data_IF_035220532445
#
_entry.id   IF_035220532445
#
_cell.length_a   1.000
_cell.length_b   1.000
_cell.length_c   1.000
_cell.angle_alpha   90.00
_cell.angle_beta   90.00
_cell.angle_gamma   90.00
#
_symmetry.space_group_name_H-M   'P 1'
#
loop_
_entity.id
_entity.type
_entity.pdbx_description
1 polymer ?
#
# COMPACT_ATOMS: atom_id res chain seq x y z
N UNK A 1 -24.26 -0.35 30.28
CA UNK A 1 -24.74 -1.78 29.83
C UNK A 1 -26.57 -1.58 28.95
N UNK A 2 -27.24 -0.43 29.10
CA UNK A 2 -28.80 -0.40 28.48
C UNK A 2 -27.97 0.57 26.91
N UNK A 3 -27.39 1.05 26.70
CA UNK A 3 -26.82 1.77 25.53
C UNK A 3 -26.42 0.90 24.67
N UNK A 4 -25.15 -0.50 24.94
CA UNK A 4 -24.86 -1.77 24.52
C UNK A 4 -26.19 -2.76 24.03
N UNK A 5 -27.04 -2.95 25.07
CA UNK A 5 -28.42 -3.72 24.90
C UNK A 5 -29.17 -3.32 23.23
N UNK A 6 -29.05 -1.30 23.34
CA UNK A 6 -29.95 -1.26 22.46
C UNK A 6 -28.79 -1.53 21.50
N UNK A 7 -27.80 -1.18 21.14
CA UNK A 7 -26.92 -1.16 19.89
C UNK A 7 -26.75 -2.72 19.41
N UNK A 8 -27.12 -3.80 20.59
CA UNK A 8 -27.06 -5.32 19.92
C UNK A 8 -28.24 -5.48 19.39
N UNK A 9 -29.31 -4.73 19.58
CA UNK A 9 -31.17 -4.78 19.72
C UNK A 9 -30.95 -4.37 18.17
N UNK A 10 -30.85 -3.56 17.89
CA UNK A 10 -30.16 -2.73 16.26
C UNK A 10 -29.89 -3.32 15.35
N UNK A 11 -28.51 -4.06 16.19
CA UNK A 11 -27.79 -4.72 15.00
C UNK A 11 -28.63 -5.92 14.44
N UNK A 12 -29.32 -6.35 15.28
CA UNK A 12 -29.65 -7.72 14.83
C UNK A 12 -31.11 -7.41 14.36
N UNK A 13 -31.96 -6.07 14.40
CA UNK A 13 -32.57 -6.11 13.09
C UNK A 13 -32.26 -5.71 12.10
N UNK A 14 -31.51 -5.06 11.73
CA UNK A 14 -30.60 -4.59 10.77
C UNK A 14 -29.79 -5.92 9.50
N UNK A 15 -29.62 -7.05 10.57
CA UNK A 15 -29.10 -8.24 10.03
C UNK A 15 -30.78 -8.66 9.35
N UNK A 16 -31.67 -8.93 10.41
CA UNK A 16 -32.89 -9.50 9.73
C UNK A 16 -33.23 -9.05 8.40
N UNK A 17 -33.21 -7.48 8.56
CA UNK A 17 -33.85 -6.46 7.22
C UNK A 17 -32.68 -6.76 5.71
N UNK A 18 -31.43 -7.27 6.45
CA UNK A 18 -30.69 -7.80 5.10
C UNK A 18 -30.85 -9.15 4.60
N UNK A 19 -31.30 -10.06 5.57
CA UNK A 19 -31.43 -11.45 4.64
C UNK A 19 -32.67 -11.60 4.43
N UNK A 20 -33.96 -10.58 4.73
CA UNK A 20 -35.21 -10.06 3.55
C UNK A 20 -35.12 -9.59 2.41
N UNK A 21 -33.95 -8.77 2.19
CA UNK A 21 -33.47 -8.05 0.91
C UNK A 21 -32.86 -9.07 0.13
N UNK A 22 -31.96 -9.94 0.50
CA UNK A 22 -31.10 -10.53 -0.08
C UNK A 22 -32.08 -11.87 -0.41
N UNK A 23 -33.12 -12.02 0.43
CA UNK A 23 -33.74 -13.29 -0.31
C UNK A 23 -35.09 -12.28 -1.64
N UNK A 24 -35.31 -11.03 -1.62
CA UNK A 24 -35.81 -10.19 -2.41
C UNK A 24 -35.13 -10.32 -3.52
N UNK A 25 -33.93 -9.99 -3.49
CA UNK A 25 -32.91 -9.75 -4.32
C UNK A 25 -33.04 -11.72 -5.28
N UNK A 26 -32.48 -12.53 -4.85
CA UNK A 26 -32.61 -13.76 -5.12
C UNK A 26 -33.72 -14.05 -5.81
N UNK A 27 -34.85 -13.85 -5.31
CA UNK A 27 -36.39 -13.98 -5.95
C UNK A 27 -36.43 -13.39 -7.14
N UNK A 28 -36.11 -12.07 -7.22
CA UNK A 28 -35.56 -11.29 -8.35
C UNK A 28 -35.07 -11.57 -9.32
N UNK A 29 -34.05 -12.09 -9.22
CA UNK A 29 -32.54 -12.52 -9.86
C UNK A 29 -33.03 -13.68 -10.90
N UNK A 30 -34.08 -14.91 -10.04
CA UNK A 30 -34.81 -15.65 -10.48
C UNK A 30 -35.74 -15.93 -11.48
N UNK A 31 -36.40 -14.66 -11.52
CA UNK A 31 -37.71 -14.11 -12.33
C UNK A 31 -37.34 -13.75 -13.59
N UNK A 32 -36.08 -13.13 -13.57
CA UNK A 32 -35.74 -12.68 -14.77
C UNK A 32 -34.98 -12.83 -15.31
N UNK A 33 -35.26 -13.89 -16.54
CA UNK A 33 -33.99 -14.45 -17.47
C UNK A 33 -34.18 -13.01 -18.72
N UNK A 34 -32.71 -12.85 -18.72
CA UNK A 34 -32.25 -11.32 -19.58
C UNK A 34 -33.18 -10.55 -19.23
N UNK A 35 -32.59 -9.39 -18.33
CA UNK A 35 -32.55 -7.87 -18.75
C UNK A 35 -31.22 -8.03 -20.26
N UNK A 36 -32.09 -7.58 -20.95
CA UNK A 36 -30.94 -7.54 -22.18
C UNK A 36 -30.42 -5.99 -22.00
N UNK A 37 -30.16 -5.41 -21.37
CA UNK A 37 -29.32 -3.83 -21.54
C UNK A 37 -28.49 -3.91 -22.77
N UNK A 38 -28.97 -2.92 -23.50
CA UNK A 38 -28.47 -2.70 -24.75
C UNK A 38 -27.06 -3.05 -25.51
N UNK A 39 -25.97 -3.38 -25.17
CA UNK A 39 -24.59 -3.48 -25.14
C UNK A 39 -24.09 -4.72 -24.85
N UNK A 40 -25.13 -5.92 -24.74
CA UNK A 40 -24.58 -7.32 -25.12
C UNK A 40 -25.09 -7.42 -26.74
N UNK A 41 -23.60 -7.56 -27.35
CA UNK A 41 -23.25 -7.88 -28.71
C UNK A 41 -23.40 -9.37 -27.96
N UNK A 42 -24.16 -9.99 -29.02
CA UNK A 42 -24.03 -11.83 -28.67
C UNK A 42 -22.83 -12.41 -28.93
N UNK A 43 -21.81 -13.35 -28.30
CA UNK A 43 -21.17 -13.99 -28.52
C UNK A 43 -21.97 -15.29 -29.08
N UNK A 44 -21.56 -15.98 -30.39
CA UNK A 44 -22.06 -17.07 -30.93
C UNK A 44 -21.67 -17.79 -29.97
N UNK A 45 -22.69 -18.57 -29.53
CA UNK A 45 -22.24 -19.88 -28.92
C UNK A 45 -22.19 -21.17 -29.85
N UNK A 46 -20.46 -20.89 -29.84
CA UNK A 46 -20.41 -22.40 -30.85
C UNK A 46 -19.63 -23.38 -29.99
N UNK A 47 -20.31 -24.42 -30.30
CA UNK A 47 -19.75 -25.77 -30.06
C UNK A 47 -18.10 -26.40 -29.29
N UNK A 48 -18.47 -27.27 -28.65
CA UNK A 48 -17.29 -28.00 -27.66
C UNK A 48 -16.00 -27.85 -28.73
N UNK A 49 -15.17 -26.88 -27.81
CA UNK A 49 -13.77 -26.72 -27.96
C UNK A 49 -13.09 -26.89 -26.71
N UNK A 50 -13.00 -27.97 -26.95
CA UNK A 50 -11.40 -28.65 -26.16
C UNK A 50 -10.86 -27.39 -25.39
N UNK A 51 -10.70 -27.54 -23.85
CA UNK A 51 -9.83 -27.02 -22.80
C UNK A 51 -8.56 -26.33 -23.55
N UNK A 52 -8.01 -25.73 -24.27
CA UNK A 52 -6.52 -25.78 -24.75
C UNK A 52 -5.69 -26.05 -23.43
N UNK A 53 -4.57 -26.73 -24.53
CA UNK A 53 -3.82 -27.65 -23.02
C UNK A 53 -2.50 -25.94 -22.84
N UNK A 54 -2.34 -26.33 -21.16
CA UNK A 54 -1.92 -25.25 -21.02
C UNK A 54 -0.55 -24.48 -20.86
N UNK A 55 0.01 -25.62 -22.38
CA UNK A 55 1.26 -25.38 -23.09
C UNK A 55 1.20 -24.64 -24.16
N UNK A 56 0.39 -24.08 -24.74
CA UNK A 56 -0.15 -23.38 -26.09
C UNK A 56 0.25 -22.30 -26.13
N UNK A 57 0.87 -21.68 -27.00
CA UNK A 57 1.25 -19.89 -26.90
C UNK A 57 0.31 -19.16 -26.99
N UNK A 58 -0.39 -17.73 -26.24
CA UNK A 58 -1.13 -17.09 -26.25
C UNK A 58 -1.25 -16.47 -27.61
N UNK A 59 -2.36 -16.21 -28.29
CA UNK A 59 -2.98 -15.58 -29.52
C UNK A 59 -2.80 -14.06 -29.09
N UNK A 60 -2.25 -13.15 -29.92
CA UNK A 60 -2.44 -11.35 -29.55
C UNK A 60 -3.83 -11.29 -29.47
N UNK A 61 -5.15 -11.53 -29.54
CA UNK A 61 -6.20 -11.54 -28.74
C UNK A 61 -6.28 -12.04 -27.65
N UNK A 62 -6.00 -13.22 -27.59
CA UNK A 62 -6.04 -13.60 -26.35
C UNK A 62 -4.97 -13.14 -25.05
N UNK A 63 -4.01 -12.72 -25.59
CA UNK A 63 -3.51 -11.79 -24.76
C UNK A 63 -3.69 -10.17 -24.38
N UNK A 64 -4.07 -9.72 -25.03
CA UNK A 64 -5.39 -8.40 -24.97
C UNK A 64 -6.86 -8.57 -23.90
N UNK A 65 -7.00 -9.83 -24.43
CA UNK A 65 -7.87 -10.11 -23.67
C UNK A 65 -7.65 -10.79 -22.10
N UNK A 66 -6.46 -11.15 -22.25
CA UNK A 66 -6.41 -11.58 -20.56
C UNK A 66 -6.14 -10.11 -19.94
N UNK A 67 -4.95 -9.73 -20.55
CA UNK A 67 -4.68 -8.39 -20.14
C UNK A 67 -5.53 -7.15 -19.33
N UNK A 68 -6.38 -7.46 -20.40
CA UNK A 68 -7.79 -6.58 -19.94
C UNK A 68 -8.41 -7.09 -18.75
N UNK A 69 -8.87 -8.07 -18.97
CA UNK A 69 -9.26 -8.60 -17.43
C UNK A 69 -8.41 -8.72 -16.05
N UNK A 70 -7.13 -8.95 -16.05
CA UNK A 70 -6.43 -8.48 -15.08
C UNK A 70 -6.20 -7.05 -14.39
N UNK A 71 -5.90 -5.85 -15.62
CA UNK A 71 -5.56 -5.15 -14.94
C UNK A 71 -6.76 -3.59 -15.23
N UNK A 72 -7.84 -3.77 -15.76
CA UNK A 72 -9.16 -3.44 -15.58
C UNK A 72 -9.45 -2.95 -14.35
N UNK A 73 -9.37 -1.75 -13.87
CA UNK A 73 -10.01 -0.96 -12.42
C UNK A 73 -11.27 -0.77 -13.16
N UNK A 74 -11.89 0.83 -13.00
CA UNK A 74 -13.02 1.23 -13.79
C UNK A 74 -13.01 0.91 -15.11
N UNK A 75 -14.24 0.75 -15.72
CA UNK A 75 -14.39 0.68 -17.19
C UNK A 75 -14.77 2.01 -17.74
N UNK A 76 -14.86 2.68 -17.20
CA UNK A 76 -15.37 4.24 -17.43
C UNK A 76 -14.48 4.96 -18.24
N UNK A 77 -13.41 4.86 -17.15
CA UNK A 77 -12.45 6.09 -17.89
C UNK A 77 -10.91 5.08 -17.63
N UNK A 78 -9.99 5.80 -18.24
CA UNK A 78 -8.51 5.55 -18.18
C UNK A 78 -7.71 6.88 -18.17
N UNK A 79 -6.39 6.82 -17.81
CA UNK A 79 -5.45 7.85 -18.29
C UNK A 79 -3.95 7.38 -19.49
N UNK A 80 -4.28 8.44 -19.82
CA UNK A 80 -2.91 8.49 -21.36
C UNK A 80 -2.13 9.19 -20.55
N UNK A 81 -0.50 8.60 -20.42
CA UNK A 81 0.24 9.71 -20.59
C UNK A 81 0.65 10.46 -21.75
N UNK A 82 1.40 11.60 -20.99
CA UNK A 82 1.46 13.01 -22.02
C UNK A 82 2.92 13.00 -21.62
N UNK A 83 3.76 13.81 -22.81
CA UNK A 83 4.84 14.50 -22.42
C UNK A 83 5.22 15.88 -23.00
N UNK A 84 5.86 16.80 -22.27
CA UNK A 84 5.48 18.30 -22.90
C UNK A 84 6.26 17.91 -24.18
N UNK A 85 6.30 18.73 -25.04
CA UNK A 85 7.11 19.41 -26.53
C UNK A 85 8.05 20.22 -25.77
N UNK A 86 7.81 20.72 -25.23
CA UNK A 86 8.65 22.20 -24.90
C UNK A 86 9.56 21.72 -23.70
N UNK A 87 9.36 20.57 -22.72
CA UNK A 87 9.81 20.44 -21.54
C UNK A 87 9.79 19.02 -20.90
N UNK A 88 10.75 18.03 -22.07
CA UNK A 88 11.36 16.70 -21.46
C UNK A 88 11.01 16.40 -20.19
N UNK A 89 11.24 16.81 -19.05
CA UNK A 89 10.70 16.20 -17.80
C UNK A 89 9.60 16.88 -17.56
N UNK A 90 8.84 17.53 -18.02
CA UNK A 90 7.62 17.64 -17.70
C UNK A 90 6.41 16.57 -18.39
N UNK A 91 6.28 15.66 -17.23
CA UNK A 91 5.39 14.16 -18.36
C UNK A 91 4.34 14.10 -17.07
N UNK A 92 3.34 13.22 -17.70
CA UNK A 92 2.21 13.15 -16.39
C UNK A 92 1.02 12.47 -16.88
N UNK A 93 0.28 11.95 -16.58
CA UNK A 93 -1.30 11.31 -16.93
C UNK A 93 -2.57 12.39 -16.88
N UNK A 94 -3.01 11.66 -17.64
CA UNK A 94 -4.62 12.39 -17.89
C UNK A 94 -5.44 11.66 -18.17
N UNK A 95 -6.75 11.98 -17.87
CA UNK A 95 -7.53 11.23 -17.99
C UNK A 95 -8.35 11.36 -19.79
N UNK A 96 -8.73 10.59 -20.71
CA UNK A 96 -9.13 10.64 -21.42
C UNK A 96 -10.40 11.01 -21.59
N UNK A 97 -10.82 12.54 -22.20
CA UNK A 97 -12.61 12.87 -22.61
C UNK A 97 -12.89 12.84 -23.92
N UNK A 98 -13.57 12.13 -24.33
CA UNK A 98 -14.17 11.85 -25.73
C UNK A 98 -14.45 13.10 -26.64
N UNK A 99 -14.32 14.28 -25.57
CA UNK A 99 -14.83 15.46 -26.27
C UNK A 99 -13.94 16.62 -27.23
N UNK A 100 -12.58 15.40 -27.07
CA UNK A 100 -11.15 16.22 -27.11
C UNK A 100 -10.74 15.96 -28.50
N UNK A 101 -11.60 14.50 -29.09
CA UNK A 101 -11.25 14.07 -30.49
C UNK A 101 -11.57 15.16 -31.61
N UNK A 102 -12.50 16.19 -31.05
CA UNK A 102 -12.81 16.95 -32.35
C UNK A 102 -13.86 18.30 -31.99
N UNK A 103 -14.84 17.93 -30.64
CA UNK A 103 -15.51 18.92 -30.25
C UNK A 103 -15.34 20.04 -29.80
N UNK A 104 -13.80 19.87 -28.35
CA UNK A 104 -13.62 20.54 -27.77
C UNK A 104 -12.41 21.52 -28.30
N UNK A 105 -13.06 22.54 -28.20
CA UNK A 105 -11.61 23.87 -28.38
C UNK A 105 -11.35 24.47 -26.95
N UNK A 106 -11.60 24.22 -25.92
CA UNK A 106 -11.25 24.87 -25.02
C UNK A 106 -9.84 24.51 -24.20
N UNK A 107 -9.04 25.25 -23.69
CA UNK A 107 -7.82 25.30 -23.35
C UNK A 107 -7.45 23.65 -22.55
N UNK A 108 -6.27 23.26 -22.33
CA UNK A 108 -5.91 21.68 -21.20
C UNK A 108 -6.09 22.35 -20.10
N UNK A 109 -5.59 23.82 -19.95
CA UNK A 109 -6.06 24.37 -18.14
C UNK A 109 -7.32 24.34 -17.88
N UNK A 110 -8.09 24.26 -18.43
CA UNK A 110 -9.79 24.33 -18.19
C UNK A 110 -10.64 22.94 -18.12
N UNK A 111 -9.47 22.21 -18.34
CA UNK A 111 -10.48 20.84 -18.31
C UNK A 111 -10.27 20.22 -16.96
N UNK A 112 -9.63 21.03 -15.74
CA UNK A 112 -9.97 20.00 -14.61
C UNK A 112 -11.14 20.72 -13.77
N UNK A 113 -12.00 21.28 -14.69
CA UNK A 113 -13.05 21.85 -14.10
C UNK A 113 -14.27 21.99 -14.82
N UNK A 114 -13.89 21.38 -16.16
CA UNK A 114 -14.90 21.14 -17.20
C UNK A 114 -16.08 20.69 -16.91
N UNK A 115 -17.46 21.56 -17.05
CA UNK A 115 -18.50 20.63 -16.70
C UNK A 115 -19.16 20.02 -17.59
N UNK A 116 -18.13 19.88 -19.00
CA UNK A 116 -19.38 18.98 -20.08
C UNK A 116 -17.73 18.02 -20.11
N UNK A 117 -16.94 17.47 -19.16
CA UNK A 117 -16.44 16.87 -19.49
C UNK A 117 -16.90 14.87 -19.44
N UNK A 118 -16.57 14.46 -20.54
CA UNK A 118 -17.10 13.49 -20.71
C UNK A 118 -15.89 11.66 -20.67
N UNK A 119 -15.78 10.87 -19.81
CA UNK A 119 -14.27 10.11 -20.05
C UNK A 119 -14.66 9.26 -20.94
N UNK A 120 -13.61 8.93 -21.71
CA UNK A 120 -13.20 7.36 -22.31
C UNK A 120 -13.32 6.32 -21.78
N UNK A 121 -14.32 5.33 -22.39
CA UNK A 121 -14.37 4.25 -21.53
C UNK A 121 -12.79 3.40 -21.97
N UNK A 122 -12.09 2.49 -20.95
CA UNK A 122 -11.34 1.32 -20.84
C UNK A 122 -11.68 0.30 -21.60
N UNK A 123 -10.80 0.05 -22.92
CA UNK A 123 -10.79 -0.80 -24.16
C UNK A 123 -10.21 -2.07 -24.61
N UNK A 124 -10.21 -2.89 -24.87
CA UNK A 124 -9.22 -3.87 -25.20
C UNK A 124 -8.52 -3.28 -26.31
N UNK A 125 -9.47 -2.52 -26.82
CA UNK A 125 -8.18 -1.60 -28.08
C UNK A 125 -7.04 -0.78 -27.47
N UNK A 126 -7.53 -0.09 -26.32
CA UNK A 126 -6.57 0.62 -25.40
C UNK A 126 -5.74 0.31 -24.67
N UNK A 127 -5.76 -1.27 -24.34
CA UNK A 127 -4.84 -1.92 -24.08
C UNK A 127 -3.72 -2.45 -25.28
N UNK A 128 -4.25 -2.81 -26.37
CA UNK A 128 -3.70 -3.30 -27.58
C UNK A 128 -2.54 -2.17 -28.14
N UNK A 129 -2.83 -0.74 -27.75
CA UNK A 129 -1.99 0.29 -28.07
C UNK A 129 -0.80 0.68 -27.11
N UNK A 130 -0.94 0.30 -26.04
CA UNK A 130 -0.14 0.18 -25.31
C UNK A 130 1.11 -0.86 -24.71
N UNK A 131 0.28 -2.04 -25.06
CA UNK A 131 0.74 -3.47 -25.34
C UNK A 131 1.95 -2.92 -27.10
N UNK A 132 1.62 -2.73 -27.63
CA UNK A 132 2.25 -1.90 -28.82
C UNK A 132 3.41 -1.22 -29.18
N UNK A 133 3.22 -0.37 -27.70
CA UNK A 133 4.31 0.66 -27.39
C UNK A 133 3.17 2.27 -28.06
N UNK A 134 2.63 2.15 -29.09
CA UNK A 134 2.27 3.25 -29.05
C UNK A 134 1.27 4.52 -28.43
N UNK A 135 1.05 4.05 -27.37
CA UNK A 135 0.66 4.78 -25.99
C UNK A 135 0.95 4.16 -25.01
N UNK A 136 0.88 4.95 -23.55
CA UNK A 136 1.29 4.56 -22.31
C UNK A 136 -0.17 4.76 -21.32
N UNK A 137 -0.77 3.55 -21.03
CA UNK A 137 -1.92 3.70 -19.86
C UNK A 137 -1.70 3.39 -18.79
N UNK A 138 -2.50 4.04 -17.98
CA UNK A 138 -2.74 4.18 -16.45
C UNK A 138 -4.28 3.19 -16.51
N UNK A 139 -4.41 2.69 -15.57
CA UNK A 139 -5.41 2.36 -15.00
C UNK A 139 -6.04 2.66 -13.38
N UNK A 140 -7.69 3.53 -13.16
CA UNK A 140 -7.97 3.84 -11.72
C UNK A 140 -8.48 2.60 -11.48
N UNK A 141 -7.73 1.63 -10.30
CA UNK A 141 -8.48 0.88 -9.84
C UNK A 141 -9.22 1.03 -8.76
N UNK A 142 -10.02 1.80 -8.70
CA UNK A 142 -10.60 2.17 -7.30
C UNK A 142 -12.45 2.15 -8.74
N UNK A 143 -13.41 1.28 -8.34
CA UNK A 143 -14.95 1.10 -9.04
C UNK A 143 -15.35 1.50 -7.68
N UNK A 144 -16.72 1.96 -8.53
CA UNK A 144 -17.57 2.53 -7.92
C UNK A 144 -16.90 3.31 -6.07
N UNK A 145 -16.05 3.81 -6.34
CA UNK A 145 -15.92 4.99 -5.11
C UNK A 145 -15.60 3.76 -3.89
N UNK A 146 -15.77 2.41 -3.57
CA UNK A 146 -15.45 1.64 -2.95
C UNK A 146 -15.10 0.62 -3.10
N UNK A 147 -14.55 -0.33 -4.16
CA UNK A 147 -14.33 -1.28 -4.60
C UNK A 147 -12.93 -1.65 -5.17
N UNK A 148 -12.40 -2.76 -5.22
CA UNK A 148 -10.72 -2.65 -6.22
C UNK A 148 -10.96 -4.23 -6.76
N UNK A 149 -10.35 -4.81 -7.84
CA UNK A 149 -10.40 -5.77 -8.74
C UNK A 149 -8.29 -6.12 -8.29
N UNK A 150 -7.71 -4.92 -7.68
CA UNK A 150 -6.21 -5.48 -7.48
C UNK A 150 -6.03 -4.09 -6.72
N UNK A 151 -4.97 -4.77 -5.81
CA UNK A 151 -4.06 -3.56 -4.83
C UNK A 151 -2.26 -3.34 -5.09
N UNK A 152 -1.63 -2.40 -5.14
CA UNK A 152 -0.36 -2.28 -5.33
C UNK A 152 0.22 -1.42 -4.41
N UNK A 153 1.52 -2.00 -3.72
CA UNK A 153 2.35 -1.31 -2.97
C UNK A 153 3.57 -0.52 -4.29
N UNK A 154 3.36 0.89 -3.87
CA UNK A 154 4.64 1.89 -5.08
C UNK A 154 5.90 1.81 -4.21
N UNK A 155 6.50 1.27 -4.03
CA UNK A 155 7.78 1.46 -3.74
C UNK A 155 8.79 2.10 -4.95
N UNK A 156 9.43 3.14 -4.38
CA UNK A 156 10.37 4.39 -5.27
C UNK A 156 11.47 4.54 -4.80
N UNK A 157 12.28 5.25 -5.38
CA UNK A 157 13.67 5.94 -5.22
C UNK A 157 14.85 5.13 -4.57
N UNK A 158 15.56 5.11 -3.45
CA UNK A 158 17.08 4.06 -3.98
C UNK A 158 17.27 2.75 -3.03
N UNK A 159 16.42 2.45 -2.28
CA UNK A 159 16.34 1.26 -1.94
C UNK A 159 15.32 -0.04 -1.98
N UNK A 160 14.61 0.07 -2.89
CA UNK A 160 13.21 -0.49 -3.47
C UNK A 160 13.77 -1.92 -3.53
N UNK A 161 14.98 -2.28 -3.42
CA UNK A 161 15.29 -3.42 -4.55
C UNK A 161 15.03 -4.65 -3.09
N UNK A 162 15.70 -3.81 -1.92
CA UNK A 162 15.90 -5.00 -0.56
C UNK A 162 14.51 -4.98 0.13
N UNK A 163 13.89 -3.51 0.31
CA UNK A 163 12.24 -3.29 0.46
C UNK A 163 11.34 -4.14 -0.05
N UNK A 164 11.17 -4.49 -1.76
CA UNK A 164 10.48 -5.28 -2.14
C UNK A 164 11.27 -6.99 -1.93
N UNK A 165 12.05 -7.11 -1.86
CA UNK A 165 12.66 -8.66 -1.12
C UNK A 165 11.70 -8.89 -0.19
N UNK A 166 12.14 -7.97 0.73
CA UNK A 166 11.16 -8.61 1.86
C UNK A 166 10.00 -8.08 1.90
N UNK A 167 9.27 -7.53 1.51
CA UNK A 167 7.88 -7.63 1.05
C UNK A 167 7.65 -8.82 0.58
N UNK A 168 7.86 -9.39 0.02
CA UNK A 168 7.48 -10.35 -1.14
C UNK A 168 8.13 -11.79 -0.71
N UNK A 169 9.40 -11.95 0.53
CA UNK A 169 9.12 -13.06 1.49
C UNK A 169 8.29 -13.18 2.34
N UNK A 170 7.74 -11.64 2.93
CA UNK A 170 7.17 -11.60 3.38
C UNK A 170 5.43 -12.26 3.52
N UNK A 171 5.18 -11.75 1.92
CA UNK A 171 3.90 -12.26 1.49
C UNK A 171 3.61 -13.84 1.43
N UNK A 172 4.92 -14.13 0.72
CA UNK A 172 5.31 -15.41 0.87
C UNK A 172 4.49 -16.80 1.88
N UNK A 173 5.58 -16.24 2.49
CA UNK A 173 5.04 -16.87 4.25
C UNK A 173 3.78 -16.69 4.67
N UNK A 174 3.21 -15.56 4.81
CA UNK A 174 1.81 -15.13 5.19
C UNK A 174 0.98 -16.11 4.01
N UNK A 175 1.25 -16.42 2.53
CA UNK A 175 0.34 -17.32 1.80
C UNK A 175 -0.11 -16.36 0.59
N UNK A 176 0.55 -15.16 0.88
CA UNK A 176 -0.30 -13.64 -0.23
C UNK A 176 0.72 -14.09 -1.41
N UNK A 177 -0.23 -13.95 -2.70
CA UNK A 177 0.33 -14.05 -3.96
C UNK A 177 0.52 -12.56 -4.35
N UNK A 178 2.04 -12.53 -4.69
CA UNK A 178 2.23 -11.37 -4.86
C UNK A 178 3.25 -10.95 -5.92
N UNK A 179 2.78 -10.07 -7.04
CA UNK A 179 3.77 -10.17 -7.68
C UNK A 179 4.39 -8.80 -8.08
N UNK A 180 5.79 -8.62 -8.22
CA UNK A 180 6.53 -7.99 -8.62
C UNK A 180 6.98 -7.44 -9.91
N UNK A 181 6.43 -6.15 -10.18
CA UNK A 181 6.85 -5.42 -11.62
C UNK A 181 7.78 -4.53 -11.65
N UNK A 182 8.12 -4.18 -12.29
CA UNK A 182 9.18 -2.62 -12.38
C UNK A 182 8.76 -1.53 -13.14
N UNK A 183 8.63 -0.68 -11.99
CA UNK A 183 7.81 0.47 -12.73
C UNK A 183 8.10 0.62 -13.87
N UNK A 184 7.33 1.72 -14.85
CA UNK A 184 7.52 2.23 -15.83
C UNK A 184 8.95 2.68 -16.56
N UNK A 185 9.53 3.92 -15.02
CA UNK A 185 10.85 4.51 -15.15
C UNK A 185 11.22 3.87 -14.68
N UNK A 186 11.48 2.32 -14.29
CA UNK A 186 13.21 1.57 -14.36
C UNK A 186 13.36 1.99 -12.48
N UNK A 187 12.75 3.15 -11.70
CA UNK A 187 13.04 3.58 -10.86
C UNK A 187 13.07 3.18 -9.76
N UNK A 188 11.70 2.34 -9.57
CA UNK A 188 10.85 1.66 -8.65
C UNK A 188 10.08 0.46 -8.31
N UNK A 189 9.74 -0.50 -8.18
CA UNK A 189 9.01 -1.56 -8.17
C UNK A 189 7.22 -1.18 -7.59
N UNK A 190 6.49 -1.82 -8.11
CA UNK A 190 4.77 -2.12 -8.09
C UNK A 190 4.75 -3.52 -7.96
N UNK A 191 4.74 -3.83 -7.09
CA UNK A 191 3.71 -5.40 -6.00
C UNK A 191 2.32 -5.48 -6.24
N UNK A 192 1.72 -6.15 -7.11
CA UNK A 192 0.52 -6.25 -7.65
C UNK A 192 0.02 -7.43 -6.64
N UNK A 193 -1.03 -7.07 -5.50
CA UNK A 193 -1.89 -8.29 -5.34
C UNK A 193 -3.50 -8.46 -6.07
N UNK A 194 -3.86 -9.18 -7.01
CA UNK A 194 -4.68 -9.09 -7.22
C UNK A 194 -6.61 -10.23 -6.47
N UNK A 195 -7.61 -9.37 -6.63
CA UNK A 195 -8.47 -9.96 -6.13
C UNK A 195 -9.54 -10.92 -7.10
N UNK A 196 -10.15 -11.99 -6.73
CA UNK A 196 -11.11 -12.80 -7.30
C UNK A 196 -12.68 -12.34 -7.25
N UNK A 197 -12.50 -11.02 -8.19
CA UNK A 197 -13.64 -10.12 -8.12
C UNK A 197 -13.43 -8.98 -7.34
N UNK A 198 -14.40 -7.77 -6.77
CA UNK A 198 -14.08 -7.02 -6.29
C UNK A 198 -14.12 -6.48 -4.74
N UNK A 199 -13.06 -6.11 -4.19
CA UNK A 199 -13.31 -6.35 -3.08
C UNK A 199 -13.07 -5.30 -2.49
N UNK A 200 -13.44 -4.90 -0.98
CA UNK A 200 -13.11 -3.44 -0.26
C UNK A 200 -12.16 -2.85 -0.55
N UNK A 201 -11.72 -1.72 -1.21
CA UNK A 201 -10.90 -1.03 -1.21
C UNK A 201 -9.92 -0.77 0.68
N UNK A 202 -10.99 -0.50 1.50
CA UNK A 202 -10.40 -0.76 3.01
C UNK A 202 -9.61 -2.02 3.80
N UNK A 203 -10.48 -3.10 2.81
CA UNK A 203 -10.13 -4.52 3.38
C UNK A 203 -8.51 -4.57 2.55
N UNK A 204 -8.70 -4.07 0.92
CA UNK A 204 -7.41 -4.15 -0.08
C UNK A 204 -6.40 -3.54 0.86
N UNK A 205 -6.71 -2.22 1.12
CA UNK A 205 -5.30 -1.62 2.03
C UNK A 205 -5.01 -2.07 3.11
N UNK A 206 -5.92 -2.13 4.02
CA UNK A 206 -5.84 -2.98 5.29
C UNK A 206 -4.67 -4.57 5.03
N UNK A 207 -4.77 -5.12 3.94
CA UNK A 207 -4.00 -6.03 4.00
C UNK A 207 -2.28 -5.97 3.12
N UNK A 208 -2.57 -4.76 2.41
CA UNK A 208 -1.13 -4.39 2.11
C UNK A 208 -0.21 -2.99 3.44
N UNK A 209 -0.92 -2.47 4.17
CA UNK A 209 -1.14 -2.18 5.25
C UNK A 209 -0.35 -2.83 6.77
N UNK A 210 -1.29 -4.36 6.45
CA UNK A 210 -0.50 -5.24 7.45
C UNK A 210 0.80 -6.03 6.79
N UNK A 211 0.66 -6.49 5.77
CA UNK A 211 1.75 -6.36 5.34
C UNK A 211 3.24 -5.71 4.87
N UNK A 212 3.04 -4.55 5.00
CA UNK A 212 4.23 -3.72 5.20
C UNK A 212 4.50 -3.48 7.23
N UNK A 213 3.57 -3.78 8.05
CA UNK A 213 3.96 -3.70 9.20
C UNK A 213 4.95 -5.01 9.13
N UNK A 214 4.36 -6.28 8.81
CA UNK A 214 4.71 -7.23 8.99
C UNK A 214 6.03 -7.51 8.68
N UNK A 215 6.42 -7.01 7.65
CA UNK A 215 7.81 -6.87 6.95
C UNK A 215 8.77 -6.36 7.88
N UNK A 216 7.86 -4.95 8.28
CA UNK A 216 9.56 -4.16 9.44
C UNK A 216 9.27 -4.65 10.89
N UNK A 217 8.25 -5.74 11.44
CA UNK A 217 8.27 -6.43 12.87
C UNK A 217 9.48 -7.48 12.43
N UNK A 218 9.03 -8.54 11.47
CA UNK A 218 8.94 -9.88 12.18
C UNK A 218 10.23 -10.96 10.98
N UNK A 219 10.34 -10.30 9.53
CA UNK A 219 11.12 -10.86 8.65
C UNK A 219 12.45 -10.34 8.60
N UNK A 220 12.85 -9.11 8.49
CA UNK A 220 13.90 -8.20 8.43
C UNK A 220 14.48 -7.10 8.90
N UNK A 221 14.59 -6.63 10.63
CA UNK A 221 15.37 -5.81 11.06
C UNK A 221 15.84 -4.70 10.99
N UNK A 222 16.24 -5.29 9.45
CA UNK A 222 17.54 -4.52 8.21
C UNK A 222 16.95 -3.53 7.09
N UNK A 223 15.33 -3.84 7.49
CA UNK A 223 14.49 -3.22 6.27
C UNK A 223 13.74 -2.01 6.65
N UNK A 224 14.24 -0.90 6.36
CA UNK A 224 14.21 0.39 6.54
C UNK A 224 12.40 1.20 5.96
N UNK A 225 12.17 0.46 4.83
CA UNK A 225 10.97 0.69 3.93
C UNK A 225 11.26 1.75 3.21
N UNK A 226 11.96 2.49 3.27
CA UNK A 226 12.05 3.98 3.10
C UNK A 226 11.90 4.29 1.73
N UNK A 227 12.12 3.31 0.62
CA UNK A 227 11.34 3.65 -0.42
C UNK A 227 9.99 3.05 -0.67
N UNK A 228 9.31 3.23 0.53
CA UNK A 228 7.83 2.96 0.40
C UNK A 228 7.22 4.38 0.02
N UNK A 229 6.26 4.89 -1.49
CA UNK A 229 5.31 5.78 -1.76
C UNK A 229 4.26 5.57 -1.16
N UNK A 230 3.20 4.43 -1.58
CA UNK A 230 2.47 4.19 -1.31
C UNK A 230 1.73 3.14 -2.00
N UNK A 231 -0.02 3.13 -1.28
CA UNK A 231 -0.64 1.57 -1.85
C UNK A 231 -2.22 2.53 -2.69
N UNK A 232 -1.88 1.46 -3.27
CA UNK A 232 -3.03 2.23 -4.89
C UNK A 232 -4.11 1.13 -4.82
N UNK A 233 -5.43 1.11 -4.92
CA UNK A 233 -5.84 3.07 -4.31
C UNK A 233 -5.40 3.40 -2.90
N UNK A 234 -5.27 4.58 -3.04
CA UNK A 234 -4.59 5.57 -2.02
C UNK A 234 -5.98 5.69 -0.47
N UNK A 235 -6.99 6.03 -0.90
CA UNK A 235 -8.55 6.31 -0.74
C UNK A 235 -9.39 5.38 -0.42
N UNK A 236 -10.02 5.47 1.38
CA UNK A 236 -11.15 4.04 1.42
C UNK A 236 -12.16 4.36 0.45
N UNK A 237 -12.70 5.61 0.65
CA UNK A 237 -13.94 5.84 -0.37
C UNK A 237 -13.39 6.94 -1.08
N UNK A 238 -14.08 7.44 -2.37
CA UNK A 238 -14.22 8.49 -2.75
C UNK A 238 -15.54 8.70 -3.46
N UNK A 239 -15.79 9.66 -3.82
CA UNK A 239 -16.89 10.44 -4.46
C UNK A 239 -17.42 9.46 -5.92
N UNK A 240 -17.75 9.14 -6.28
CA UNK A 240 -18.53 8.17 -7.92
C UNK A 240 -17.80 9.59 -8.92
N UNK A 241 -17.89 10.69 -8.66
CA UNK A 241 -17.48 11.78 -9.54
C UNK A 241 -16.16 12.03 -9.99
N UNK A 242 -15.17 11.55 -8.52
CA UNK A 242 -14.11 11.25 -8.40
C UNK A 242 -12.75 10.35 -9.15
N UNK A 243 -12.12 10.68 -9.63
CA UNK A 243 -10.93 9.19 -10.24
C UNK A 243 -10.02 8.58 -9.32
N UNK A 244 -9.64 8.88 -8.55
CA UNK A 244 -8.86 8.41 -7.47
C UNK A 244 -7.41 8.30 -7.73
N UNK A 245 -6.51 7.74 -7.57
CA UNK A 245 -5.05 7.36 -7.65
C UNK A 245 -5.24 6.16 -9.31
N UNK A 246 -4.18 6.55 -9.93
CA UNK A 246 -3.92 5.56 -11.33
C UNK A 246 -2.42 4.89 -10.91
N UNK A 247 -2.63 3.54 -11.73
CA UNK A 247 -1.10 3.03 -11.34
C UNK A 247 -1.25 3.13 -12.86
N UNK A 248 -0.05 2.98 -13.98
CA UNK A 248 0.47 2.74 -14.99
C UNK A 248 0.33 0.79 -15.04
N UNK A 249 0.14 0.78 -16.79
CA UNK A 249 -0.24 -0.56 -16.61
C UNK A 249 0.93 -0.96 -16.73
N UNK A 250 1.71 -2.38 -17.12
CA UNK A 250 2.85 -3.06 -17.00
C UNK A 250 3.12 -3.65 -18.93
N UNK A 251 3.94 -3.89 -18.73
CA UNK A 251 4.18 -4.78 -20.48
C UNK A 251 4.73 -3.50 -21.39
N UNK A 252 4.68 -2.32 -21.06
CA UNK A 252 4.77 -1.10 -22.90
C UNK A 252 6.05 -1.43 -22.84
N UNK A 253 5.62 -1.80 -24.81
CA UNK A 253 6.35 -1.94 -25.56
C UNK A 253 7.58 -1.76 -25.12
N UNK A 254 7.65 -0.37 -25.48
CA UNK A 254 9.40 0.82 -25.52
C UNK A 254 9.45 0.68 -24.51
N UNK A 255 9.65 -0.05 -23.22
CA UNK A 255 10.27 0.30 -21.64
C UNK A 255 10.95 -1.30 -21.61
N UNK A 256 10.44 -2.45 -21.93
CA UNK A 256 11.19 -3.84 -22.02
C UNK A 256 12.55 -3.83 -22.89
N UNK A 257 13.18 -4.36 -22.14
CA UNK A 257 12.90 -5.47 -21.30
C UNK A 257 13.12 -5.08 -19.85
N UNK A 258 13.87 -3.82 -19.60
CA UNK A 258 14.28 -3.02 -18.23
C UNK A 258 13.40 -2.58 -17.38
N UNK A 259 12.20 -2.28 -18.32
CA UNK A 259 10.83 -1.73 -16.73
C UNK A 259 9.82 -1.47 -17.71
N UNK A 260 8.91 -1.69 -16.63
CA UNK A 260 7.75 -2.10 -17.48
C UNK A 260 7.49 -3.27 -17.21
N UNK A 261 8.25 -4.68 -16.61
CA UNK A 261 7.79 -5.77 -16.34
C UNK A 261 8.39 -6.41 -15.48
N UNK A 262 7.50 -7.75 -15.23
CA UNK A 262 7.39 -8.42 -14.06
C UNK A 262 8.45 -9.13 -13.79
N UNK A 263 8.86 -9.63 -12.44
CA UNK A 263 10.15 -10.34 -12.27
C UNK A 263 9.75 -11.14 -11.10
N UNK A 264 11.20 -11.96 -10.93
CA UNK A 264 10.81 -13.03 -10.13
C UNK A 264 11.63 -12.48 -8.34
N UNK A 265 11.46 -13.31 -8.01
CA UNK A 265 11.97 -13.18 -6.40
C UNK A 265 13.14 -12.28 -6.11
N UNK A 266 14.34 -12.71 -7.46
CA UNK A 266 15.55 -11.82 -7.43
C UNK A 266 15.25 -10.96 -8.02
N UNK A 267 14.27 -10.42 -8.36
CA UNK A 267 14.40 -8.96 -8.74
C UNK A 267 14.97 -9.03 -10.92
N UNK A 268 14.54 -10.19 -11.30
CA UNK A 268 15.15 -10.69 -13.01
C UNK A 268 14.06 -10.80 -13.04
N UNK A 269 14.16 -9.99 -14.42
CA UNK A 269 12.91 -10.08 -16.10
C UNK A 269 12.65 -11.90 -16.05
N UNK A 270 10.95 -11.81 -15.93
CA UNK A 270 10.32 -13.26 -15.96
C UNK A 270 10.49 -13.37 -17.45
N UNK A 271 11.15 -14.25 -18.26
CA UNK A 271 10.82 -14.74 -19.71
C UNK A 271 9.81 -15.07 -20.29
N UNK A 272 8.93 -15.61 -19.26
CA UNK A 272 7.32 -15.65 -20.54
C UNK A 272 6.41 -14.61 -19.33
N UNK A 273 6.44 -13.68 -19.65
CA UNK A 273 5.12 -12.60 -19.01
C UNK A 273 3.95 -13.29 -19.26
N UNK A 274 3.30 -13.52 -20.24
CA UNK A 274 2.36 -14.20 -20.19
C UNK A 274 1.94 -15.45 -19.84
N UNK A 275 3.07 -16.28 -19.70
CA UNK A 275 3.07 -17.88 -18.63
C UNK A 275 2.34 -17.35 -17.60
N UNK A 276 3.40 -16.03 -16.83
CA UNK A 276 3.04 -15.99 -15.84
C UNK A 276 1.72 -15.09 -15.67
N UNK A 277 0.95 -14.64 -16.21
CA UNK A 277 -0.38 -13.64 -16.13
C UNK A 277 -1.32 -14.93 -16.29
N UNK A 278 -0.90 -15.51 -17.25
CA UNK A 278 -1.94 -16.90 -16.99
C UNK A 278 -2.31 -17.44 -15.83
N UNK A 279 -0.81 -17.70 -14.99
CA UNK A 279 -1.00 -18.39 -14.03
C UNK A 279 -1.20 -17.75 -12.45
N UNK A 280 -1.49 -16.79 -13.15
CA UNK A 280 -1.93 -15.21 -11.67
C UNK A 280 -2.88 -15.97 -10.82
N UNK A 281 -2.68 -16.28 -9.52
CA UNK A 281 -3.52 -16.46 -8.07
C UNK A 281 -4.32 -15.35 -7.85
N UNK A 282 -5.44 -15.51 -7.62
CA UNK A 282 -5.87 -14.04 -7.02
C UNK A 282 -6.71 -14.75 -5.98
N UNK A 283 -6.37 -13.44 -5.05
CA UNK A 283 -7.05 -13.57 -3.80
C UNK A 283 -8.52 -13.49 -3.38
N UNK A 284 -9.54 -14.15 -3.17
CA UNK A 284 -11.05 -14.11 -3.00
C UNK A 284 -10.78 -13.20 -1.97
N UNK A 285 -12.38 -12.75 -1.81
CA UNK A 285 -13.23 -11.77 -0.58
C UNK A 285 -13.04 -13.09 0.64
N UNK A 286 -13.02 -13.90 0.54
CA UNK A 286 -13.72 -14.81 2.00
C UNK A 286 -11.61 -14.87 2.43
N UNK A 287 -10.83 -15.57 1.85
CA UNK A 287 -9.19 -15.57 1.89
C UNK A 287 -8.78 -14.22 2.98
N UNK A 288 -9.06 -13.38 1.47
CA UNK A 288 -9.17 -11.43 2.26
C UNK A 288 -9.22 -11.51 4.20
N UNK A 289 -10.53 -11.59 4.39
CA UNK A 289 -11.03 -11.68 5.37
C UNK A 289 -10.59 -12.48 6.12
N UNK A 290 -10.64 -13.58 6.14
CA UNK A 290 -10.32 -14.97 6.84
C UNK A 290 -8.10 -14.38 7.30
N UNK A 291 -7.67 -13.73 6.22
CA UNK A 291 -6.55 -13.57 6.33
C UNK A 291 -5.93 -12.33 7.34
N UNK A 292 -7.20 -11.39 7.30
CA UNK A 292 -7.15 -9.89 7.97
C UNK A 292 -7.77 -10.31 9.30
N UNK A 293 -8.42 -11.08 10.02
CA UNK A 293 -8.65 -11.90 10.87
C UNK A 293 -7.63 -12.15 11.80
N UNK A 294 -6.08 -12.67 11.31
CA UNK A 294 -5.57 -13.58 11.55
C UNK A 294 -4.43 -12.81 11.38
N UNK A 295 -3.83 -11.63 10.64
CA UNK A 295 -2.77 -11.03 10.27
C UNK A 295 -2.97 -9.39 10.62
N UNK A 296 -3.95 -9.08 10.33
CA UNK A 296 -4.68 -7.30 10.01
C UNK A 296 -4.02 -6.52 11.09
N UNK A 297 -3.90 -5.45 10.91
CA UNK A 297 -3.31 -4.38 11.82
C UNK A 297 -4.34 -3.57 12.38
N UNK A 298 -4.32 -3.29 13.48
CA UNK A 298 -5.12 -2.19 14.21
C UNK A 298 -5.02 -0.83 13.53
N UNK A 299 -5.59 0.34 13.41
CA UNK A 299 -5.94 1.78 13.36
C UNK A 299 -4.38 2.65 13.88
N UNK A 300 -3.66 1.59 15.16
CA UNK A 300 -2.49 2.23 15.78
C UNK A 300 -1.42 1.59 14.79
N UNK A 301 -1.23 0.41 14.31
CA UNK A 301 -0.50 -0.46 13.72
C UNK A 301 -0.12 -1.10 14.17
N UNK A 302 -0.88 -2.05 15.73
CA UNK A 302 -0.14 -2.92 16.06
C UNK A 302 -1.02 -4.29 15.39
N UNK A 303 -0.06 -5.51 15.46
CA UNK A 303 -1.03 -6.54 14.91
C UNK A 303 -2.36 -7.06 15.87
N UNK A 304 -3.12 -7.37 15.29
CA UNK A 304 -4.33 -7.27 16.27
C UNK A 304 -4.74 -9.07 16.60
N UNK A 305 -4.04 -9.86 16.15
CA UNK A 305 -3.87 -11.45 16.38
C UNK A 305 -3.14 -11.29 17.69
N UNK A 306 -4.73 -11.99 18.59
CA UNK A 306 -4.43 -12.62 20.16
C UNK A 306 -3.24 -13.88 19.95
N UNK A 307 -3.26 -14.31 18.96
CA UNK A 307 -2.87 -15.75 18.69
C UNK A 307 -1.20 -15.94 18.81
N UNK A 308 -0.78 -14.63 19.45
CA UNK A 308 0.95 -15.12 20.02
C UNK A 308 0.91 -15.51 21.45
N UNK A 309 0.78 -17.47 20.99
CA UNK A 309 0.96 -18.08 21.75
C UNK A 309 2.60 -17.88 22.26
N UNK A 310 2.86 -17.15 23.81
CA UNK A 310 4.16 -16.88 24.19
C UNK A 310 5.30 -17.75 24.08
N UNK A 311 5.18 -18.82 23.58
CA UNK A 311 6.24 -19.76 23.19
C UNK A 311 6.20 -20.12 21.93
N UNK A 312 5.59 -19.39 20.44
CA UNK A 312 6.10 -19.58 19.34
C UNK A 312 6.40 -17.80 19.33
N UNK A 313 5.91 -17.04 19.75
CA UNK A 313 6.99 -15.55 19.07
C UNK A 313 8.25 -14.82 19.45
N UNK A 314 8.77 -16.41 20.86
CA UNK A 314 9.90 -16.53 21.18
C UNK A 314 10.93 -17.55 20.08
N UNK A 315 10.31 -18.21 19.34
CA UNK A 315 11.16 -18.91 17.78
C UNK A 315 11.54 -18.21 16.76
N UNK A 316 10.90 -17.38 16.36
CA UNK A 316 10.99 -16.79 14.92
C UNK A 316 11.22 -15.33 14.91
N UNK A 317 12.04 -14.89 16.26
CA UNK A 317 12.96 -12.96 16.22
C UNK A 317 14.36 -14.08 16.21
N UNK A 318 15.42 -14.04 15.01
CA UNK A 318 16.88 -14.03 15.36
C UNK A 318 16.97 -12.93 16.38
N UNK A 319 17.82 -13.10 17.13
CA UNK A 319 18.71 -12.50 18.51
C UNK A 319 19.48 -11.25 17.29
N UNK A 320 18.79 -9.66 17.77
CA UNK A 320 19.78 -9.04 17.45
C UNK A 320 20.89 -9.05 18.30
N UNK A 321 22.31 -8.33 17.05
CA UNK A 321 23.56 -8.37 17.19
C UNK A 321 24.35 -7.14 17.22
N UNK A 322 24.83 -6.77 17.97
CA UNK A 322 25.35 -5.48 17.85
C UNK A 322 26.94 -6.10 17.11
N UNK A 323 27.91 -4.90 16.04
CA UNK A 323 29.23 -5.24 15.72
C UNK A 323 30.12 -5.53 16.20
N UNK A 324 30.07 -4.55 17.36
CA UNK A 324 30.94 -4.77 18.69
C UNK A 324 30.80 -5.45 20.10
N UNK A 325 31.97 -6.29 20.69
CA UNK A 325 31.72 -7.20 21.80
C UNK A 325 31.16 -6.35 23.00
N UNK A 326 31.02 -5.06 23.09
CA UNK A 326 30.17 -4.27 23.94
C UNK A 326 30.16 -2.65 23.20
N UNK A 327 29.00 -1.90 22.85
CA UNK A 327 28.72 -0.90 22.86
C UNK A 327 28.74 0.06 23.56
N UNK A 328 29.09 1.10 22.82
CA UNK A 328 29.32 2.56 23.95
C UNK A 328 27.92 3.10 24.02
N UNK A 329 27.31 3.72 24.64
CA UNK A 329 26.09 4.46 24.91
C UNK A 329 26.30 5.91 25.56
N UNK A 330 26.39 6.37 25.41
CA UNK A 330 26.76 8.09 25.66
C UNK A 330 25.21 8.58 25.94
N UNK A 331 24.75 8.84 27.48
CA UNK A 331 23.86 9.95 27.47
C UNK A 331 23.93 11.33 28.15
N UNK A 332 23.33 12.15 27.02
CA UNK A 332 23.40 13.41 26.98
C UNK A 332 21.94 14.39 26.64
N UNK A 333 21.70 15.19 25.96
CA UNK A 333 21.36 15.72 25.71
C UNK A 333 20.01 14.74 24.92
N UNK A 334 20.74 13.68 24.31
CA UNK A 334 19.94 12.64 23.42
C UNK A 334 21.42 10.92 23.56
N UNK A 335 20.93 10.26 23.44
CA UNK A 335 21.22 8.83 23.44
C UNK A 335 22.14 8.70 21.90
N UNK A 336 23.74 8.50 22.50
CA UNK A 336 23.99 8.65 21.40
C UNK A 336 25.02 6.87 21.05
N UNK A 337 24.77 6.51 19.66
CA UNK A 337 25.72 5.45 19.89
C UNK A 337 26.49 5.49 18.83
N UNK A 338 27.73 5.11 18.57
CA UNK A 338 29.01 4.64 17.20
C UNK A 338 28.43 3.87 16.13
N UNK A 339 28.14 4.59 15.07
CA UNK A 339 27.62 4.03 13.72
C UNK A 339 28.36 2.46 13.72
N UNK A 340 29.40 2.26 13.37
CA UNK A 340 30.50 1.43 13.92
C UNK A 340 30.12 -0.19 14.86
N UNK A 341 29.35 0.19 15.83
CA UNK A 341 29.45 -0.48 16.74
C UNK A 341 27.81 -1.39 16.36
N UNK A 342 27.02 -0.74 15.82
CA UNK A 342 25.61 -1.18 15.28
C UNK A 342 25.77 -2.00 14.42
N UNK A 343 25.04 -2.97 14.03
CA UNK A 343 24.71 -3.90 13.00
C UNK A 343 23.53 -2.93 11.90
N UNK A 344 23.10 -3.05 10.71
CA UNK A 344 22.68 -2.72 10.21
C UNK A 344 20.82 -2.88 11.38
N UNK A 345 20.26 -4.19 11.58
CA UNK A 345 19.63 -4.51 12.55
C UNK A 345 19.12 -4.05 14.03
N UNK A 346 20.43 -4.22 14.53
CA UNK A 346 20.38 -3.27 15.87
C UNK A 346 20.01 -1.68 15.44
N UNK A 347 20.44 -0.96 14.79
CA UNK A 347 20.55 0.21 14.14
C UNK A 347 18.77 0.18 13.91
N UNK A 348 18.63 -0.10 13.19
CA UNK A 348 16.84 -0.69 12.73
C UNK A 348 15.66 -0.95 13.80
N UNK A 349 15.82 -1.64 14.69
CA UNK A 349 15.50 -1.82 16.10
C UNK A 349 15.13 -1.23 16.51
N UNK A 350 16.53 0.09 16.93
CA UNK A 350 16.25 1.09 18.11
C UNK A 350 15.59 2.24 16.93
N UNK A 351 15.85 2.80 16.00
CA UNK A 351 14.82 3.33 15.11
C UNK A 351 13.44 3.13 15.15
N UNK A 352 13.23 1.82 15.07
CA UNK A 352 11.81 1.56 15.87
C UNK A 352 11.33 2.15 16.96
N UNK A 353 11.91 2.41 18.35
CA UNK A 353 11.94 2.80 19.35
C UNK A 353 11.03 3.93 19.38
N UNK A 354 11.42 4.77 18.13
CA UNK A 354 11.60 6.27 17.98
C UNK A 354 10.35 6.53 16.83
N UNK A 355 10.11 5.48 16.31
CA UNK A 355 9.08 5.55 14.97
C UNK A 355 7.55 5.79 15.38
N UNK A 356 6.72 6.17 15.09
CA UNK A 356 5.56 6.23 14.84
C UNK A 356 5.10 6.54 14.10
N UNK A 357 3.65 6.03 13.56
CA UNK A 357 2.76 6.35 13.21
C UNK A 357 2.16 7.90 12.47
N UNK A 358 2.19 8.48 11.67
CA UNK A 358 2.18 10.02 10.84
C UNK A 358 0.50 10.45 11.61
N UNK A 359 0.18 11.10 12.13
CA UNK A 359 -1.55 11.07 12.57
C UNK A 359 -1.86 12.62 11.18
N UNK A 360 -0.71 13.07 10.60
CA UNK A 360 -1.02 14.02 9.96
C UNK A 360 -1.44 13.31 8.35
N UNK A 361 -0.97 11.53 8.47
CA UNK A 361 -0.70 11.16 7.20
C UNK A 361 -2.07 10.66 6.76
N UNK A 362 -2.42 9.98 8.21
CA UNK A 362 -3.82 8.89 8.29
C UNK A 362 -5.30 10.72 8.43
N UNK A 363 -5.10 11.68 8.58
CA UNK A 363 -5.93 12.26 8.66
C UNK A 363 -6.26 13.30 6.91
N UNK A 364 -4.87 13.10 6.22
CA UNK A 364 -5.53 13.19 5.19
C UNK A 364 -6.04 12.46 4.19
N UNK A 365 -5.64 11.56 4.49
CA UNK A 365 -6.50 10.51 3.60
C UNK A 365 -7.78 10.20 4.31
N UNK A 366 -7.86 10.01 5.49
CA UNK A 366 -9.50 9.91 5.88
C UNK A 366 -10.29 11.33 5.42
N UNK A 367 -9.93 12.46 5.12
CA UNK A 367 -10.32 13.35 4.50
C UNK A 367 -10.26 13.21 2.95
N UNK A 368 -9.98 12.08 2.79
CA UNK A 368 -9.44 12.08 0.92
C UNK A 368 -8.81 13.14 0.26
N UNK A 369 -8.11 14.01 1.21
CA UNK A 369 -6.70 14.88 0.40
C UNK A 369 -5.77 14.04 -0.54
N UNK A 370 -4.91 14.34 -1.16
CA UNK A 370 -4.11 14.17 -1.62
C UNK A 370 -2.84 14.10 -0.34
N UNK A 371 -2.16 13.33 0.10
CA UNK A 371 -1.31 13.00 0.87
C UNK A 371 0.31 13.53 0.57
N UNK A 372 0.51 13.66 -0.65
CA UNK A 372 1.50 14.34 -1.18
C UNK A 372 2.90 13.74 -0.51
N UNK A 373 3.89 14.45 -0.18
CA UNK A 373 5.36 13.95 0.66
C UNK A 373 5.15 13.91 1.86
N UNK A 374 4.10 13.76 2.40
CA UNK A 374 3.72 13.72 4.17
C UNK A 374 3.95 12.22 4.03
N UNK A 375 5.20 11.92 5.13
CA UNK A 375 5.72 10.29 5.50
C UNK A 375 4.57 9.74 6.23
N UNK A 376 4.13 8.59 6.28
CA UNK A 376 3.56 7.74 6.63
C UNK A 376 3.97 7.35 7.94
N UNK A 377 5.40 7.35 8.35
CA UNK A 377 6.09 7.54 9.49
C UNK A 377 6.11 8.39 9.90
N UNK A 378 7.16 8.87 11.29
CA UNK A 378 7.76 10.10 11.45
C UNK A 378 8.78 9.41 12.24
N UNK A 379 9.86 9.50 12.05
CA UNK A 379 10.89 8.73 13.32
C UNK A 379 11.70 10.22 13.87
N UNK A 380 12.20 9.95 15.41
CA UNK A 380 12.83 10.72 15.84
C UNK A 380 14.28 10.63 15.97
N UNK A 381 14.91 9.63 15.40
CA UNK A 381 15.85 9.15 15.44
C UNK A 381 16.85 9.77 13.81
N UNK A 382 18.03 10.29 14.98
CA UNK A 382 18.78 11.06 13.70
C UNK A 382 20.07 10.35 13.73
N UNK A 383 20.87 10.63 12.42
CA UNK A 383 22.57 11.04 12.55
C UNK A 383 22.64 12.07 13.25
N UNK A 384 23.55 12.14 14.02
CA UNK A 384 24.63 13.05 14.46
C UNK A 384 26.43 13.56 13.95
N UNK A 385 26.47 13.45 12.97
CA UNK A 385 27.61 13.12 12.16
C UNK A 385 27.72 11.79 11.34
N UNK A 386 29.07 11.79 10.86
CA UNK A 386 29.18 10.92 10.07
C UNK A 386 29.24 9.15 11.08
N UNK A 387 29.53 9.74 12.19
CA UNK A 387 30.21 8.41 13.13
C UNK A 387 29.06 8.11 14.40
N UNK A 388 28.10 8.56 14.35
CA UNK A 388 27.17 8.82 15.41
C UNK A 388 25.94 8.71 14.98
N UNK A 389 24.84 8.05 15.45
CA UNK A 389 23.52 7.72 15.51
C UNK A 389 22.66 8.19 17.09
N UNK A 390 21.86 8.73 17.04
CA UNK A 390 21.27 9.54 17.96
C UNK A 390 19.45 9.33 18.19
N UNK A 391 19.06 8.81 19.52
CA UNK A 391 17.86 8.74 20.36
C UNK A 391 17.19 9.56 21.16
N UNK A 392 15.82 10.06 21.09
CA UNK A 392 15.80 10.90 22.13
C UNK A 392 16.06 10.44 23.42
N UNK A 393 16.27 10.97 24.57
CA UNK A 393 16.66 10.78 26.14
C UNK A 393 15.08 9.57 26.63
N UNK A 394 13.99 10.07 26.14
CA UNK A 394 13.04 9.60 26.69
C UNK A 394 12.66 8.17 26.56
N UNK A 395 13.46 7.45 25.84
CA UNK A 395 13.23 5.93 25.53
C UNK A 395 14.19 5.02 26.00
N UNK A 396 15.01 5.92 27.11
CA UNK A 396 16.33 5.32 27.59
C UNK A 396 15.60 3.94 27.98
N UNK A 397 14.97 3.67 29.16
CA UNK A 397 14.39 2.23 29.19
C UNK A 397 13.99 1.62 28.59
N UNK A 398 13.54 1.47 27.20
CA UNK A 398 12.72 0.84 26.21
C UNK A 398 14.38 0.28 25.57
N UNK A 399 15.10 1.51 25.26
CA UNK A 399 16.36 0.72 24.46
C UNK A 399 17.38 -0.04 25.45
N UNK A 400 17.22 -0.09 26.93
CA UNK A 400 18.04 -0.57 27.24
C UNK A 400 17.39 -2.01 27.40
N UNK A 401 15.85 -2.24 28.10
CA UNK A 401 15.13 -3.68 28.09
C UNK A 401 15.33 -4.06 26.34
N UNK A 402 15.83 -3.60 25.38
CA UNK A 402 15.63 -3.95 23.79
C UNK A 402 17.26 -4.81 23.73
N UNK A 403 18.19 -3.75 24.48
CA UNK A 403 19.72 -4.37 24.31
C UNK A 403 19.85 -5.84 25.44
N UNK A 404 19.55 -5.54 26.57
CA UNK A 404 19.18 -6.46 27.32
C UNK A 404 18.59 -7.91 27.11
N UNK A 405 17.31 -7.58 26.60
CA UNK A 405 16.17 -9.01 26.03
C UNK A 405 17.34 -9.49 24.90
N UNK A 406 18.50 -9.29 24.15
CA UNK A 406 18.79 -9.46 23.13
C UNK A 406 20.52 -10.32 23.56
N UNK A 407 20.71 -10.17 24.84
CA UNK A 407 21.99 -10.33 25.18
C UNK A 407 22.81 -9.27 24.77
N UNK A 408 22.75 -8.06 24.27
CA UNK A 408 23.68 -7.13 23.70
C UNK A 408 24.12 -6.28 25.11
N UNK A 409 26.12 -6.64 25.13
CA UNK A 409 27.17 -6.11 25.91
C UNK A 409 26.98 -4.36 25.64
N UNK A 410 26.96 -3.73 26.93
CA UNK A 410 27.19 -2.36 26.50
C UNK A 410 27.28 -1.62 28.40
N UNK A 411 27.88 -0.37 27.46
CA UNK A 411 28.72 0.51 28.69
C UNK A 411 27.35 1.79 28.36
N UNK A 412 26.82 1.77 29.94
CA UNK A 412 25.98 3.35 29.76
C UNK A 412 27.29 4.49 30.34
N UNK A 413 26.94 5.02 29.83
CA UNK A 413 27.89 6.78 30.47
C UNK A 413 26.77 7.76 30.56
N UNK A 414 26.65 8.03 31.54
CA UNK A 414 25.92 9.22 31.78
C UNK A 414 26.78 10.76 31.68
N UNK A 415 26.80 11.02 30.53
CA UNK A 415 27.16 12.24 30.90
C UNK A 415 26.30 13.86 30.82
N UNK A 416 25.41 13.52 31.34
CA UNK A 416 24.11 14.67 31.59
C UNK A 416 24.70 15.69 33.10
N UNK A 417 24.80 17.21 32.88
CA UNK A 417 25.07 18.07 33.33
C UNK A 417 23.79 18.15 34.05
N UNK A 418 24.29 18.64 35.61
CA UNK A 418 23.47 18.96 36.78
C UNK A 418 22.71 20.53 36.46
N UNK A 419 21.80 20.58 35.85
CA UNK A 419 21.21 21.86 35.89
C UNK A 419 21.33 22.99 37.18
N UNK A 420 21.73 24.20 36.62
CA UNK A 420 21.91 25.05 37.64
C UNK A 420 20.49 25.17 38.13
N UNK A 421 20.31 25.51 39.43
CA UNK A 421 18.45 26.12 40.08
C UNK A 421 18.05 27.00 39.47
N UNK A 422 17.24 27.02 38.62
CA UNK A 422 16.49 28.80 37.85
C UNK A 422 15.44 28.55 39.39
N UNK A 423 14.93 30.31 39.59
CA UNK A 423 13.86 30.26 39.97
C UNK A 423 13.30 31.02 38.78
N UNK A 424 11.73 30.73 38.10
CA UNK A 424 11.08 30.22 37.02
C UNK A 424 10.06 31.31 38.15
N UNK A 425 9.66 32.99 37.90
CA UNK A 425 8.36 33.31 37.97
C UNK A 425 7.34 33.49 37.01
N UNK A 426 5.98 32.44 36.74
CA UNK A 426 5.25 32.76 36.03
C UNK A 426 4.17 34.06 36.02
N UNK A 427 3.86 34.95 35.38
CA UNK A 427 3.17 36.07 35.60
C UNK A 427 1.88 35.94 34.61
N UNK A 428 1.87 34.40 33.74
CA UNK A 428 0.82 34.14 33.01
C UNK A 428 -0.28 33.63 33.99
N UNK A 429 -1.72 34.07 33.89
CA UNK A 429 -2.75 33.56 34.31
C UNK A 429 -3.15 32.28 33.27
N UNK A 430 -3.18 31.50 33.91
CA UNK A 430 -3.92 30.42 33.24
C UNK A 430 -5.29 30.07 33.64
N UNK A 431 -5.35 29.81 32.00
CA UNK A 431 -6.86 29.51 31.78
C UNK A 431 -7.29 27.93 32.50
N UNK A 432 -8.82 28.16 32.73
CA UNK A 432 -9.19 26.84 33.80
C UNK A 432 -8.97 25.52 33.11
N UNK A 433 -8.61 24.86 31.98
CA UNK A 433 -8.58 23.94 31.32
C UNK A 433 -6.78 23.64 31.10
N UNK A 434 -6.08 24.52 31.18
CA UNK A 434 -4.46 24.57 31.49
C UNK A 434 -4.08 24.35 33.07
N UNK A 435 -4.86 24.95 33.54
CA UNK A 435 -4.88 24.30 35.50
C UNK A 435 -5.02 23.10 35.66
N UNK A 436 -6.46 22.44 34.62
CA UNK A 436 -6.45 20.93 35.05
C UNK A 436 -5.13 20.02 34.24
N UNK A 437 -5.04 20.88 33.41
CA UNK A 437 -3.51 19.79 32.48
C UNK A 437 -2.54 19.66 33.00
N UNK A 438 -2.20 21.22 34.39
CA UNK A 438 -0.48 21.03 35.12
C UNK A 438 -0.78 20.21 36.67
N UNK A 439 -1.99 20.00 36.75
CA UNK A 439 -2.01 18.86 37.77
C UNK A 439 -2.44 17.31 37.37
N UNK A 440 -2.54 17.18 36.10
CA UNK A 440 -2.63 15.96 35.56
C UNK A 440 -1.34 15.11 35.41
#
# INVERSE_FOLDING_TARGET
MRKLADLIFQRDRLREELSKIEKEISVLTQKTPSLNLPFAHEIPKDTDQEKPSDSAPLTPQQKISLFYDLFKGRGDTFAERWESFYDPQKAGYSPICIKRSGECQRPYSLCKNCPDKRYKPFTPKDVEQHLLGNKTVGTYPLVNGRYCPFAVIDLDEDDWRNDAKAILECAEKLGIPAYPEISRSGKGIHVWIFFDGLVSVKDARLLCDSLITLTQNQIRTEVSLSSFDRIIPCQDVLDTNQLGNLVALPLQKKRRPNASVFVDRNLQPIKDQWQLLRTVRKLSGEELSEWLENYGVDESGNVTAENDFPWESAKLRPKLKAAAEEITVDVFDKIYFRLADLTVGLKNALTKLVTFHNPMFYQLQALNKFVGRTPRFLTMAEPFNRDYFCLPRGVLTEMINLLEENDISFELRDRRVAGTKISIKLDLKLREKQKKALKA
#
